data_IF_609971034339
#
_entry.id   IF_609971034339
#
_cell.length_a   1.000
_cell.length_b   1.000
_cell.length_c   1.000
_cell.angle_alpha   90.00
_cell.angle_beta   90.00
_cell.angle_gamma   90.00
#
_symmetry.space_group_name_H-M   'P 1'
#
loop_
_entity.id
_entity.type
_entity.pdbx_description
1 polymer ?
#
# COMPACT_ATOMS: atom_id res chain seq x y z
N UNK A 1 -46.59 -12.04 26.76
CA UNK A 1 -46.21 -12.62 25.97
C UNK A 1 -45.82 -11.53 24.81
N UNK A 2 -44.57 -11.57 23.95
CA UNK A 2 -44.39 -10.93 23.07
C UNK A 2 -44.15 -9.95 23.05
N UNK A 3 -43.12 -9.25 22.86
CA UNK A 3 -41.90 -8.31 22.58
C UNK A 3 -41.14 -8.33 21.60
N UNK A 4 -41.86 -7.07 20.40
CA UNK A 4 -41.53 -6.95 18.93
C UNK A 4 -39.95 -7.04 19.04
N UNK A 5 -38.95 -7.41 17.85
CA UNK A 5 -38.12 -7.64 17.60
C UNK A 5 -37.75 -6.53 16.22
N UNK A 6 -37.37 -5.39 16.82
CA UNK A 6 -36.95 -4.32 16.08
C UNK A 6 -35.39 -4.92 15.66
N UNK A 7 -35.24 -5.14 14.27
CA UNK A 7 -33.84 -5.67 13.68
C UNK A 7 -33.37 -4.38 13.12
N UNK A 8 -32.85 -3.72 13.64
CA UNK A 8 -32.00 -2.26 13.06
C UNK A 8 -30.58 -2.92 12.70
N UNK A 9 -30.83 -3.47 11.41
CA UNK A 9 -29.51 -3.27 10.00
C UNK A 9 -28.66 -2.18 10.10
N UNK A 10 -27.88 -2.34 11.08
CA UNK A 10 -26.86 -0.89 10.85
C UNK A 10 -25.63 -1.68 9.46
N UNK A 11 -26.04 -1.02 8.72
CA UNK A 11 -25.38 -0.55 7.58
C UNK A 11 -24.13 0.31 7.62
N UNK A 12 -23.03 -0.65 7.63
CA UNK A 12 -21.81 -0.22 7.30
C UNK A 12 -21.20 0.46 6.43
N UNK A 13 -21.59 1.70 6.63
CA UNK A 13 -20.98 2.59 5.52
C UNK A 13 -19.40 1.82 5.28
N UNK A 14 -18.50 1.74 4.30
CA UNK A 14 -17.71 1.30 3.40
C UNK A 14 -17.16 3.14 2.92
N UNK A 15 -16.12 3.69 3.76
CA UNK A 15 -15.67 5.06 3.57
C UNK A 15 -14.38 4.59 2.33
N UNK A 16 -14.53 4.51 1.35
CA UNK A 16 -13.20 4.70 0.03
C UNK A 16 -13.05 6.39 0.22
N UNK A 17 -12.01 6.17 1.08
CA UNK A 17 -10.95 7.64 1.22
C UNK A 17 -10.22 7.66 0.16
N UNK A 18 -10.22 8.43 -1.49
CA UNK A 18 -9.73 9.16 -2.00
C UNK A 18 -8.63 9.79 -1.89
N UNK A 19 -7.56 9.40 -2.49
CA UNK A 19 -6.73 10.32 -2.44
C UNK A 19 -6.66 11.80 -2.41
N UNK A 20 -6.30 12.60 -1.62
CA UNK A 20 -6.92 14.01 -2.15
C UNK A 20 -5.53 14.87 -1.54
N UNK A 21 -4.87 15.95 -2.25
CA UNK A 21 -3.55 15.99 -1.48
C UNK A 21 -3.87 17.67 -0.35
N UNK A 22 -3.30 17.53 0.77
CA UNK A 22 -3.24 18.77 1.53
C UNK A 22 -1.71 18.94 2.25
N UNK A 23 -0.63 19.83 1.35
CA UNK A 23 0.14 20.45 1.83
C UNK A 23 0.38 21.01 3.38
N UNK A 24 0.77 21.03 4.08
CA UNK A 24 1.70 21.37 5.02
C UNK A 24 1.13 21.36 6.92
N UNK A 25 2.54 21.64 7.41
CA UNK A 25 2.67 21.94 8.59
C UNK A 25 1.76 20.94 9.79
N UNK A 26 2.93 20.19 10.41
CA UNK A 26 2.77 19.96 12.12
C UNK A 26 4.06 19.37 12.28
N UNK A 27 5.19 20.61 12.69
CA UNK A 27 6.04 19.94 13.52
C UNK A 27 5.97 19.47 14.93
N UNK A 28 6.19 17.93 14.97
CA UNK A 28 6.60 17.78 16.67
C UNK A 28 4.65 17.13 17.21
N UNK A 29 3.97 16.21 16.26
CA UNK A 29 2.56 15.79 17.20
C UNK A 29 3.72 14.17 17.26
N UNK A 30 3.49 13.98 18.26
CA UNK A 30 4.02 12.59 19.27
C UNK A 30 2.85 11.64 18.11
N UNK A 31 3.73 10.48 17.26
CA UNK A 31 3.14 9.92 16.47
C UNK A 31 1.77 9.38 17.08
N UNK A 32 0.67 9.54 16.70
CA UNK A 32 -0.50 8.83 17.32
C UNK A 32 -0.48 7.42 17.17
N UNK A 33 -0.78 6.81 18.22
CA UNK A 33 -0.55 5.38 18.33
C UNK A 33 -1.32 4.77 17.14
N UNK A 34 -2.18 5.09 16.47
CA UNK A 34 -2.99 4.98 15.02
C UNK A 34 -2.07 4.85 13.88
N UNK A 35 -0.47 5.83 14.31
CA UNK A 35 0.18 5.14 13.23
C UNK A 35 0.92 4.12 13.05
N UNK A 36 1.51 3.73 14.45
CA UNK A 36 2.15 2.45 14.88
C UNK A 36 1.19 1.15 14.75
N UNK A 37 -0.10 1.25 14.60
CA UNK A 37 -0.88 0.44 14.50
C UNK A 37 -0.82 0.61 12.84
N UNK A 38 -0.89 1.04 12.11
CA UNK A 38 -0.81 1.46 10.59
C UNK A 38 -0.44 0.94 10.29
N UNK A 39 1.26 1.39 10.49
CA UNK A 39 2.81 0.79 10.23
C UNK A 39 2.73 -1.02 10.65
N UNK A 40 2.54 -1.97 11.73
CA UNK A 40 2.10 -3.00 11.79
C UNK A 40 1.14 -3.73 11.15
N UNK A 41 0.18 -3.46 9.86
CA UNK A 41 -0.63 -3.38 9.46
C UNK A 41 0.43 -3.96 7.92
N UNK A 42 1.19 -3.18 7.88
CA UNK A 42 1.52 -2.60 6.45
C UNK A 42 3.40 -3.88 6.19
N UNK A 43 3.65 -3.73 7.37
CA UNK A 43 5.09 -4.89 7.56
C UNK A 43 4.58 -6.28 7.71
N UNK A 44 4.94 -7.05 6.79
CA UNK A 44 4.80 -8.33 7.23
C UNK A 44 5.14 -9.10 8.43
N UNK A 45 4.40 -9.34 9.25
CA UNK A 45 4.71 -10.21 10.32
C UNK A 45 4.80 -8.75 11.53
N UNK A 46 4.51 -7.72 11.30
CA UNK A 46 4.69 -6.60 12.15
C UNK A 46 3.44 -6.55 13.54
N UNK A 47 2.42 -7.22 13.23
CA UNK A 47 1.13 -6.63 14.20
C UNK A 47 2.07 -6.86 15.38
N UNK A 48 2.39 -8.09 16.28
CA UNK A 48 2.98 -8.52 17.56
C UNK A 48 4.53 -8.02 17.96
N UNK A 49 5.41 -7.51 16.99
CA UNK A 49 6.17 -6.72 17.62
C UNK A 49 6.65 -5.37 18.18
N UNK A 50 7.61 -5.69 18.78
CA UNK A 50 8.24 -4.84 19.84
C UNK A 50 8.64 -3.29 18.42
N UNK A 51 8.24 -2.29 19.58
CA UNK A 51 8.72 -0.83 18.42
C UNK A 51 9.70 -0.82 17.66
N UNK A 52 11.17 -1.21 18.36
CA UNK A 52 12.16 -1.03 17.94
C UNK A 52 12.64 -2.81 16.93
N UNK A 53 12.02 -3.77 16.88
CA UNK A 53 12.17 -4.53 16.05
C UNK A 53 11.04 -4.25 14.81
N UNK A 54 9.72 -3.85 15.03
CA UNK A 54 9.03 -2.95 14.18
C UNK A 54 9.66 -2.20 12.86
N UNK A 55 10.56 -0.93 13.58
CA UNK A 55 11.28 -0.53 12.64
C UNK A 55 12.37 -0.91 11.80
N UNK A 56 13.39 -2.05 12.84
CA UNK A 56 13.95 -2.57 12.36
C UNK A 56 13.88 -3.33 10.66
N UNK A 57 12.80 -3.79 10.97
CA UNK A 57 11.72 -4.96 9.64
C UNK A 57 11.08 -4.11 9.06
N UNK A 58 10.63 -2.86 9.10
CA UNK A 58 10.20 -2.14 8.42
C UNK A 58 11.41 -1.81 7.72
N UNK A 59 12.81 -1.18 8.01
CA UNK A 59 13.92 -0.84 6.83
C UNK A 59 13.97 -1.95 5.84
N UNK A 60 14.07 -3.26 6.21
CA UNK A 60 14.44 -4.49 5.37
C UNK A 60 13.21 -4.09 4.77
N UNK A 61 11.91 -4.00 4.82
CA UNK A 61 11.00 -4.19 3.85
C UNK A 61 10.71 -3.43 2.95
N UNK A 62 11.54 -2.21 3.29
CA UNK A 62 11.48 -0.69 2.31
C UNK A 62 12.28 -0.88 1.15
N UNK A 63 13.43 -2.30 1.53
CA UNK A 63 14.70 -2.43 1.07
C UNK A 63 14.27 -3.51 -0.24
N UNK A 64 13.67 -4.33 0.54
CA UNK A 64 12.89 -5.54 -0.35
C UNK A 64 11.86 -5.30 -1.52
N UNK A 65 11.12 -3.67 -1.34
CA UNK A 65 10.39 -3.54 -1.79
C UNK A 65 11.01 -2.74 -2.93
N UNK A 66 11.73 -2.03 -2.64
CA UNK A 66 12.43 -1.24 -3.94
C UNK A 66 13.83 -1.74 -4.43
N UNK A 67 14.03 -2.91 -4.40
CA UNK A 67 14.66 -4.35 -5.12
C UNK A 67 13.32 -4.44 -6.34
N UNK A 68 12.26 -5.24 -5.54
CA UNK A 68 11.27 -5.85 -6.19
C UNK A 68 10.26 -5.33 -7.14
N UNK A 69 10.24 -3.47 -7.12
CA UNK A 69 10.25 -3.14 -7.70
C UNK A 69 11.23 -2.69 -8.73
N UNK A 70 12.46 -2.55 -8.93
CA UNK A 70 13.34 -2.16 -9.79
C UNK A 70 13.47 -3.76 -10.75
N UNK A 71 13.66 -4.62 -9.89
CA UNK A 71 13.52 -6.21 -10.92
C UNK A 71 12.15 -6.14 -11.83
N UNK A 72 11.09 -5.69 -11.46
CA UNK A 72 9.90 -5.87 -12.11
C UNK A 72 10.01 -4.70 -13.20
N UNK A 73 10.38 -3.51 -13.05
CA UNK A 73 11.11 -2.69 -14.23
C UNK A 73 11.56 -2.82 -15.15
N UNK A 74 12.56 -3.77 -14.74
CA UNK A 74 13.59 -4.43 -15.52
C UNK A 74 13.01 -5.16 -16.39
N UNK A 75 12.41 -6.38 -15.67
CA UNK A 75 11.77 -7.38 -16.62
C UNK A 75 10.79 -6.86 -17.32
N UNK A 76 9.95 -5.69 -16.93
CA UNK A 76 8.85 -5.47 -18.09
C UNK A 76 9.48 -4.71 -19.21
N UNK A 77 10.87 -4.34 -18.85
CA UNK A 77 11.58 -3.25 -19.85
C UNK A 77 12.46 -4.49 -20.68
N UNK A 78 12.58 -5.46 -20.45
CA UNK A 78 12.96 -6.99 -21.04
C UNK A 78 12.27 -7.33 -22.12
N UNK A 79 10.92 -7.76 -21.42
CA UNK A 79 9.58 -8.58 -22.07
C UNK A 79 9.56 -7.22 -23.48
N UNK A 80 9.36 -5.92 -23.01
CA UNK A 80 8.75 -5.27 -24.20
C UNK A 80 9.90 -4.98 -25.35
N UNK A 81 11.23 -4.79 -24.66
CA UNK A 81 12.39 -5.36 -25.77
C UNK A 81 12.66 -6.26 -26.68
N UNK A 82 12.44 -7.33 -26.16
CA UNK A 82 12.17 -8.38 -26.54
C UNK A 82 11.12 -8.89 -27.66
N UNK A 83 9.75 -8.20 -27.39
CA UNK A 83 9.25 -8.24 -28.32
C UNK A 83 8.86 -7.20 -29.34
N UNK A 84 10.02 -5.84 -29.31
CA UNK A 84 10.21 -5.15 -30.50
C UNK A 84 11.54 -5.92 -31.54
N UNK A 85 12.16 -6.17 -30.55
CA UNK A 85 13.14 -6.92 -31.26
C UNK A 85 12.98 -8.38 -31.98
N UNK A 86 12.18 -9.63 -31.48
CA UNK A 86 11.64 -10.67 -32.09
C UNK A 86 10.25 -10.63 -32.91
N UNK A 87 9.43 -9.92 -32.75
CA UNK A 87 8.04 -9.57 -33.06
C UNK A 87 7.81 -8.56 -34.11
N UNK A 88 8.96 -7.96 -34.23
CA UNK A 88 8.88 -6.48 -35.18
C UNK A 88 7.61 -5.86 -34.88
N UNK A 89 7.21 -5.74 -33.52
CA UNK A 89 6.15 -5.16 -33.52
C UNK A 89 6.45 -3.54 -32.86
N UNK A 90 6.00 -2.28 -34.06
CA UNK A 90 6.78 -0.64 -33.71
C UNK A 90 5.07 -0.41 -33.06
N UNK A 91 5.69 0.37 -32.11
CA UNK A 91 4.77 1.14 -31.76
C UNK A 91 3.86 2.13 -32.35
N UNK A 92 2.41 1.95 -32.76
CA UNK A 92 2.15 2.98 -33.21
C UNK A 92 1.70 4.35 -32.18
N UNK A 93 2.26 5.24 -32.82
CA UNK A 93 2.75 6.47 -32.60
C UNK A 93 1.43 6.95 -33.00
N UNK A 94 -0.15 7.18 -32.18
CA UNK A 94 -1.35 7.42 -32.38
C UNK A 94 -1.15 9.03 -32.31
N UNK A 95 -0.90 9.97 -32.75
CA UNK A 95 -0.89 11.76 -32.52
C UNK A 95 -2.19 11.77 -31.82
#
# INVERSE_FOLDING_TARGET
>A
MKRNHNMSIKLRRVACRGTGGATSRRRGRPQSPDSWRELRMLVPGGRRLRLEDLLSRTEDYIFFLRMKVRVLMVSALWVHAARIRLLGFKPNDDS
#
